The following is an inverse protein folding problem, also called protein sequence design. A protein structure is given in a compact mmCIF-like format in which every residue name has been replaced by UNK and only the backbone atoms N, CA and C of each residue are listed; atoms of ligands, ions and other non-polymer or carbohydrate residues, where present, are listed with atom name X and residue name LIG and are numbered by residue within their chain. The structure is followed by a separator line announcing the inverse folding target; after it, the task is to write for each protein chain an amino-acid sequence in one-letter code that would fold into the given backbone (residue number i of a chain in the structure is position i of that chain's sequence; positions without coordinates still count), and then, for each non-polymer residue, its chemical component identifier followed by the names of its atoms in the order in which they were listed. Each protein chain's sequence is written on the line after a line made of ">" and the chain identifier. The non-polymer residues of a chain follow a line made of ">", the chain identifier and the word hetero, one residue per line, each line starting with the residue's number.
data_IF_455475293333
#
_entry.id   IF_455475293333
#
_cell.length_a   1.000
_cell.length_b   1.000
_cell.length_c   1.000
_cell.angle_alpha   90.00
_cell.angle_beta   90.00
_cell.angle_gamma   90.00
#
_symmetry.space_group_name_H-M   'P 1'
#
loop_
_entity.id
_entity.type
_entity.pdbx_description
1 polymer ?
#
# COMPACT_ATOMS: atom_id res chain seq x y z
N UNK A 1 -2.55 -3.37 9.81
CA UNK A 1 -0.91 -3.46 10.03
C UNK A 1 0.02 -2.63 8.98
N UNK A 2 -0.52 -2.62 7.66
CA UNK A 2 0.71 -2.13 6.93
C UNK A 2 0.14 -0.14 6.88
N UNK A 3 1.55 0.28 6.00
CA UNK A 3 1.45 1.83 6.12
C UNK A 3 0.97 1.57 4.17
N UNK A 4 0.22 2.80 4.87
CA UNK A 4 -0.14 3.44 3.30
C UNK A 4 0.20 4.38 2.48
N UNK A 5 1.36 4.66 1.74
CA UNK A 5 1.74 5.72 0.79
C UNK A 5 1.08 6.57 -0.04
N UNK A 6 0.88 7.65 0.02
CA UNK A 6 -0.01 8.52 -1.11
C UNK A 6 1.31 9.33 -1.65
N UNK A 7 1.85 8.32 -3.19
CA UNK A 7 2.68 8.70 -3.84
C UNK A 7 2.25 9.68 -5.00
N UNK A 8 2.74 11.00 -4.68
CA UNK A 8 2.59 12.18 -5.35
C UNK A 8 1.95 13.65 -4.55
N UNK A 9 1.89 14.88 -4.96
CA UNK A 9 2.03 16.04 -3.82
C UNK A 9 0.91 15.35 -2.61
N UNK A 10 0.93 16.56 -1.91
CA UNK A 10 0.14 15.93 -0.22
C UNK A 10 -1.31 16.31 -0.57
N UNK A 11 -1.90 16.61 -1.91
CA UNK A 11 -3.38 17.05 -2.13
C UNK A 11 -4.19 15.60 -1.34
N UNK A 12 -4.01 14.13 -2.62
CA UNK A 12 -5.28 13.25 -2.49
C UNK A 12 -4.82 12.67 -1.33
N UNK A 13 -3.99 12.53 -0.76
CA UNK A 13 -3.76 11.37 0.92
C UNK A 13 -4.46 12.70 2.01
N UNK A 14 -4.23 13.91 1.85
CA UNK A 14 -5.12 15.11 2.84
C UNK A 14 -6.34 14.66 2.39
N UNK A 15 -6.90 14.67 1.71
CA UNK A 15 -8.07 14.67 1.63
C UNK A 15 -8.67 13.06 1.90
N UNK A 16 -8.42 12.42 1.38
CA UNK A 16 -9.01 11.24 1.89
C UNK A 16 -8.83 10.99 3.69
N UNK A 17 -7.57 11.74 4.30
CA UNK A 17 -7.26 11.17 5.41
C UNK A 17 -8.45 11.13 6.22
N UNK A 18 -8.75 9.84 7.06
CA UNK A 18 -9.64 9.44 7.94
C UNK A 18 -10.80 9.74 7.67
N UNK A 19 -11.30 10.98 6.36
CA UNK A 19 -13.03 10.86 5.88
C UNK A 19 -13.63 9.41 5.87
N UNK A 20 -13.25 8.39 5.67
CA UNK A 20 -13.44 7.45 5.25
C UNK A 20 -13.89 6.37 6.76
N UNK A 21 -14.74 6.18 7.23
CA UNK A 21 -15.55 5.24 8.61
C UNK A 21 -14.99 3.64 8.53
N UNK A 22 -13.64 3.37 8.33
CA UNK A 22 -13.67 1.75 8.00
C UNK A 22 -12.68 1.66 9.05
N UNK A 23 -13.89 0.74 10.22
CA UNK A 23 -12.95 0.55 11.93
C UNK A 23 -11.94 -0.52 11.81
N UNK A 24 -11.29 0.05 12.91
CA UNK A 24 -10.34 -1.44 12.95
C UNK A 24 -9.91 -1.22 14.27
N UNK A 25 -9.05 -1.99 14.67
CA UNK A 25 -9.01 -2.42 16.29
C UNK A 25 -7.35 -2.51 16.33
N UNK A 26 -6.38 -1.54 16.99
CA UNK A 26 -5.11 -1.62 17.20
C UNK A 26 -4.63 -0.05 17.54
N UNK A 27 -3.46 -0.09 18.20
CA UNK A 27 -2.76 1.17 18.82
C UNK A 27 -1.98 2.06 16.91
N UNK A 28 -3.11 2.80 16.90
CA UNK A 28 -2.55 3.74 16.25
C UNK A 28 -0.97 4.45 16.07
N UNK A 29 -0.12 4.17 15.10
CA UNK A 29 1.59 4.64 14.84
C UNK A 29 2.04 4.07 15.37
N UNK A 30 1.60 2.76 15.97
CA UNK A 30 2.04 1.43 16.55
C UNK A 30 1.98 0.40 15.84
N UNK A 31 1.36 -0.19 15.63
CA UNK A 31 0.97 -1.68 15.12
C UNK A 31 0.15 -1.43 14.04
N UNK A 32 -0.89 -0.40 14.01
CA UNK A 32 -2.10 -0.28 12.97
C UNK A 32 -1.87 1.99 12.56
N UNK A 33 -2.60 1.67 11.61
CA UNK A 33 -1.77 3.10 10.79
C UNK A 33 -3.27 3.16 9.51
N UNK A 34 -4.24 2.51 10.36
CA UNK A 34 -5.63 3.48 9.32
C UNK A 34 -6.22 4.54 9.03
N UNK A 35 -5.70 5.53 10.17
CA UNK A 35 -5.73 6.81 10.37
C UNK A 35 -4.80 7.93 9.95
N UNK A 36 -4.05 7.40 9.70
CA UNK A 36 -2.82 8.30 9.56
C UNK A 36 -2.32 8.54 8.05
N UNK A 37 -1.68 9.47 7.90
CA UNK A 37 -1.65 10.55 6.02
C UNK A 37 -0.03 9.81 5.87
N UNK A 38 0.63 9.13 5.18
CA UNK A 38 2.06 9.27 4.68
C UNK A 38 2.03 9.14 3.27
N UNK A 39 2.91 10.27 3.22
CA UNK A 39 2.82 10.76 1.33
C UNK A 39 4.78 11.05 1.44
N UNK A 40 4.27 11.12 -0.30
CA UNK A 40 5.81 11.60 -0.33
C UNK A 40 5.26 13.25 -0.62
N UNK A 41 4.53 14.23 -0.69
CA UNK A 41 4.88 15.36 -0.87
C UNK A 41 5.67 15.61 -1.66
N UNK A 42 5.40 15.53 -2.96
CA UNK A 42 6.15 16.12 -3.91
C UNK A 42 5.94 17.14 -4.28
N UNK A 43 7.43 17.94 -4.55
CA UNK A 43 7.41 19.22 -4.72
C UNK A 43 7.75 19.33 -6.57
N UNK A 44 8.19 20.55 -7.17
CA UNK A 44 8.15 20.91 -8.13
C UNK A 44 9.60 19.71 -8.92
N UNK A 45 10.70 19.64 -7.86
CA UNK A 45 11.90 18.82 -8.22
C UNK A 45 11.61 17.43 -8.19
N UNK A 46 10.25 17.16 -7.74
CA UNK A 46 10.39 15.82 -7.81
C UNK A 46 9.07 15.29 -9.28
N UNK A 47 8.82 16.45 -9.20
CA UNK A 47 8.25 16.22 -11.06
C UNK A 47 9.27 16.42 -12.21
N UNK A 48 10.39 17.41 -11.98
CA UNK A 48 11.09 17.10 -13.06
C UNK A 48 12.21 16.29 -13.08
N UNK A 49 12.58 15.92 -11.92
CA UNK A 49 13.65 14.53 -12.35
C UNK A 49 13.06 13.42 -11.42
N UNK A 50 11.78 13.15 -11.06
CA UNK A 50 11.00 11.44 -10.83
C UNK A 50 11.28 11.48 -9.39
N UNK A 51 10.40 10.94 -9.12
CA UNK A 51 10.38 10.58 -7.48
C UNK A 51 11.05 9.03 -6.73
N UNK A 52 11.18 8.19 -7.39
CA UNK A 52 11.75 6.57 -7.48
C UNK A 52 12.88 7.20 -6.00
N UNK A 53 13.69 7.89 -6.12
CA UNK A 53 15.02 8.02 -5.25
C UNK A 53 14.31 8.26 -4.01
N UNK A 54 13.33 9.57 -3.88
CA UNK A 54 12.94 9.57 -3.17
C UNK A 54 11.70 8.78 -2.51
N UNK A 55 11.18 7.77 -2.71
CA UNK A 55 10.29 6.96 -2.88
C UNK A 55 11.37 6.07 -2.01
N UNK A 56 12.25 5.40 -2.46
CA UNK A 56 13.31 4.22 -2.00
C UNK A 56 13.63 4.93 -0.31
N UNK A 57 13.88 6.16 -0.77
CA UNK A 57 14.04 7.23 1.02
C UNK A 57 13.22 6.74 2.02
N UNK A 58 11.91 7.21 1.58
CA UNK A 58 11.00 7.11 2.56
C UNK A 58 10.67 5.82 3.05
N UNK A 59 10.50 5.04 2.19
CA UNK A 59 10.24 3.59 2.18
C UNK A 59 11.04 3.05 3.84
N UNK A 60 12.88 3.28 3.46
CA UNK A 60 13.80 2.90 4.25
C UNK A 60 13.43 3.77 5.93
N UNK A 61 13.13 5.22 5.70
CA UNK A 61 12.83 5.85 7.02
C UNK A 61 11.34 5.42 7.30
N UNK A 62 10.06 4.86 6.75
CA UNK A 62 9.61 4.37 7.49
C UNK A 62 9.45 3.05 8.30
N UNK A 63 10.42 2.37 7.54
CA UNK A 63 10.47 0.96 8.60
C UNK A 63 11.68 1.47 9.74
N UNK A 64 12.51 2.18 9.83
CA UNK A 64 12.80 2.77 10.89
C UNK A 64 12.38 3.20 11.82
N UNK A 65 11.17 4.05 11.47
CA UNK A 65 10.12 4.96 12.29
C UNK A 65 8.77 4.07 12.69
N UNK A 66 8.59 3.12 11.91
CA UNK A 66 7.50 1.90 12.24
C UNK A 66 7.81 1.18 12.30
N UNK A 67 8.90 0.14 13.09
CA UNK A 67 9.50 -0.95 12.77
C UNK A 67 8.06 -1.80 12.83
N UNK A 68 7.10 -1.70 13.78
CA UNK A 68 5.94 -2.78 13.52
C UNK A 68 5.26 -3.02 12.38
N UNK A 69 5.62 -2.10 11.50
CA UNK A 69 4.83 -2.00 10.01
C UNK A 69 5.33 -3.80 9.48
N UNK A 70 4.36 -4.42 9.19
CA UNK A 70 4.02 -5.59 8.06
C UNK A 70 4.37 -5.11 6.96
N UNK A 71 4.52 -4.24 6.58
CA UNK A 71 4.44 -3.80 4.63
C UNK A 71 3.27 -2.91 4.03
N UNK A 72 4.52 -2.36 3.39
CA UNK A 72 4.30 -0.93 2.62
C UNK A 72 3.37 -1.23 1.47
N UNK A 73 2.53 -0.22 1.13
CA UNK A 73 1.76 -0.55 -0.37
C UNK A 73 2.17 1.16 -1.04
N UNK A 74 2.53 1.31 -2.19
CA UNK A 74 2.81 2.85 -3.08
C UNK A 74 1.30 2.95 -3.56
N UNK A 75 0.43 4.00 -3.29
CA UNK A 75 -0.77 4.49 -4.18
C UNK A 75 -0.18 5.78 -5.03
N UNK A 76 -0.26 5.51 -6.29
CA UNK A 76 0.03 6.09 -7.10
C UNK A 76 -1.03 7.70 -7.63
N UNK A 77 -0.62 8.71 -7.38
CA UNK A 77 -1.25 9.80 -7.69
C UNK A 77 -0.97 10.14 -9.11
N UNK A 78 -1.80 11.07 -9.58
CA UNK A 78 -1.86 11.30 -11.23
C UNK A 78 -0.13 11.38 -11.32
N UNK A 79 0.84 12.36 -11.07
CA UNK A 79 1.95 12.78 -11.40
C UNK A 79 2.79 11.93 -12.13
N UNK A 80 2.83 10.36 -11.00
CA UNK A 80 3.70 9.52 -10.94
C UNK A 80 3.59 8.83 -12.24
N UNK A 81 2.39 8.04 -13.15
CA UNK A 81 2.16 7.80 -14.47
C UNK A 81 2.45 8.95 -15.61
N UNK A 82 2.66 10.17 -15.31
CA UNK A 82 2.61 10.74 -16.38
C UNK A 82 4.30 11.42 -16.60
N UNK A 83 4.80 11.01 -15.34
CA UNK A 83 6.50 11.15 -15.36
C UNK A 83 7.54 9.90 -15.34
N UNK A 84 6.73 8.94 -15.12
CA UNK A 84 7.26 7.47 -15.50
C UNK A 84 8.23 6.99 -14.66
N UNK A 85 7.76 7.86 -13.30
CA UNK A 85 8.67 6.88 -12.21
C UNK A 85 8.23 5.55 -12.55
N UNK A 86 8.96 4.37 -11.86
CA UNK A 86 9.36 2.93 -11.87
C UNK A 86 8.89 2.62 -10.31
N UNK A 87 7.50 2.73 -10.21
CA UNK A 87 7.38 2.45 -9.09
C UNK A 87 7.30 0.63 -8.51
N UNK A 88 7.41 -0.16 -9.57
CA UNK A 88 7.66 -1.36 -9.49
C UNK A 88 9.10 -1.96 -9.79
N UNK A 89 10.21 -1.16 -9.97
CA UNK A 89 11.38 -1.75 -9.66
C UNK A 89 12.03 -1.10 -8.04
N UNK A 90 11.14 -0.19 -7.86
CA UNK A 90 11.62 0.50 -6.47
C UNK A 90 10.76 -0.59 -5.38
N UNK A 91 9.55 -0.72 -5.48
CA UNK A 91 8.85 -1.75 -4.46
C UNK A 91 9.70 -3.48 -4.31
N UNK A 92 10.21 -3.97 -5.75
CA UNK A 92 10.90 -4.98 -5.53
C UNK A 92 12.74 -4.88 -4.90
N UNK A 93 13.00 -3.82 -5.01
CA UNK A 93 14.47 -3.40 -4.51
C UNK A 93 14.56 -3.30 -3.47
N UNK A 94 13.57 -2.14 -2.65
CA UNK A 94 13.25 -2.07 -1.34
C UNK A 94 12.85 -3.01 -0.21
N UNK A 95 11.92 -3.87 -1.26
CA UNK A 95 11.09 -5.25 -0.29
C UNK A 95 12.18 -5.97 -0.11
N UNK A 96 13.05 -6.17 -1.10
CA UNK A 96 14.81 -6.93 -0.66
C UNK A 96 15.09 -6.53 0.50
N UNK A 97 15.31 -5.05 0.59
CA UNK A 97 16.15 -4.35 1.37
C UNK A 97 15.66 -4.15 2.61
N UNK A 98 14.69 -3.93 2.79
CA UNK A 98 13.80 -4.14 4.17
C UNK A 98 12.74 -5.42 4.96
N UNK A 99 13.13 -6.37 3.90
CA UNK A 99 12.62 -7.99 4.39
C UNK A 99 11.43 -7.70 4.31
N UNK A 100 10.43 -6.74 4.03
CA UNK A 100 9.24 -6.69 4.25
C UNK A 100 8.32 -6.55 3.13
N UNK A 101 7.27 -6.98 2.56
CA UNK A 101 6.31 -6.82 1.24
C UNK A 101 6.35 -5.00 1.29
N UNK A 102 6.72 -4.23 0.09
CA UNK A 102 6.61 -3.23 -0.80
C UNK A 102 5.78 -3.67 -1.78
N UNK A 103 4.37 -2.81 -1.79
CA UNK A 103 3.54 -3.24 -3.16
C UNK A 103 3.29 -1.84 -3.68
N UNK A 104 3.49 -2.42 -5.13
CA UNK A 104 3.33 -0.78 -5.72
C UNK A 104 1.70 -0.95 -6.32
N UNK A 105 1.34 0.12 -6.87
CA UNK A 105 -0.22 0.04 -7.43
C UNK A 105 -0.46 1.36 -7.90
N UNK A 106 -0.75 1.18 -8.75
CA UNK A 106 -0.85 1.77 -10.71
C UNK A 106 -2.21 2.58 -10.46
N UNK A 107 -2.77 3.29 -9.48
CA UNK A 107 -4.12 3.74 -9.26
C UNK A 107 -4.29 5.31 -9.27
N UNK A 108 -3.15 6.00 -10.71
CA UNK A 108 -3.36 7.05 -10.61
C UNK A 108 -4.70 7.86 -11.08
N UNK A 109 -5.10 8.72 -10.88
CA UNK A 109 -6.68 9.39 -11.05
C UNK A 109 -7.17 9.29 -12.03
N UNK A 110 -5.65 9.43 -13.59
CA UNK A 110 -6.57 9.48 -14.67
C UNK A 110 -7.00 8.27 -15.39
N UNK A 111 -6.98 7.29 -14.63
CA UNK A 111 -6.99 6.45 -15.29
C UNK A 111 -8.72 5.59 -15.12
N UNK A 112 -9.13 5.24 -16.10
CA UNK A 112 -10.58 4.45 -16.41
C UNK A 112 -11.37 6.03 -15.88
N UNK A 113 -12.55 6.01 -15.45
CA UNK A 113 -13.59 6.80 -15.26
C UNK A 113 -14.49 7.00 -13.99
N UNK A 114 -13.95 6.50 -13.36
CA UNK A 114 -14.34 6.46 -11.61
C UNK A 114 -13.58 6.02 -10.98
N UNK A 115 -14.00 5.50 -9.47
CA UNK A 115 -13.11 4.63 -8.36
C UNK A 115 -13.27 3.14 -8.91
N UNK A 116 -14.05 2.79 -9.87
CA UNK A 116 -14.34 1.15 -10.35
C UNK A 116 -13.05 0.71 -10.80
N UNK A 117 -12.45 1.72 -11.51
CA UNK A 117 -10.83 0.91 -12.17
C UNK A 117 -10.34 0.59 -10.80
N UNK A 118 -9.58 1.66 -9.97
CA UNK A 118 -9.70 1.55 -8.40
C UNK A 118 -9.77 0.27 -7.96
N UNK A 119 -10.92 -0.18 -8.05
CA UNK A 119 -11.02 -1.37 -6.92
C UNK A 119 -10.61 -2.54 -8.01
N UNK A 120 -10.52 -2.53 -9.35
CA UNK A 120 -9.98 -3.61 -10.31
C UNK A 120 -8.40 -3.98 -9.88
N UNK A 121 -7.73 -2.21 -10.63
CA UNK A 121 -6.16 -2.64 -9.81
C UNK A 121 -5.88 -3.05 -8.47
N UNK A 122 -6.62 -2.41 -7.72
CA UNK A 122 -6.29 -2.97 -6.40
C UNK A 122 -6.87 -4.06 -5.51
N UNK A 123 -7.58 -5.55 -6.71
CA UNK A 123 -7.46 -6.71 -6.34
C UNK A 123 -6.62 -7.09 -7.46
N UNK A 124 -6.37 -6.62 -8.88
CA UNK A 124 -4.77 -6.83 -9.02
C UNK A 124 -3.55 -6.76 -8.03
N UNK A 125 -3.18 -5.76 -7.29
CA UNK A 125 -2.22 -6.02 -6.40
C UNK A 125 -2.10 -7.03 -5.34
N UNK A 126 -3.42 -7.32 -5.04
CA UNK A 126 -3.43 -8.20 -3.85
C UNK A 126 -3.13 -9.51 -4.86
N UNK A 127 -3.97 -9.67 -5.93
CA UNK A 127 -3.17 -10.95 -6.75
C UNK A 127 -2.37 -11.48 -7.24
N UNK A 128 -1.22 -9.98 -7.65
CA UNK A 128 0.22 -10.40 -7.75
C UNK A 128 1.42 -10.05 -6.98
N UNK A 129 1.01 -9.10 -5.79
CA UNK A 129 2.13 -9.28 -4.76
C UNK A 129 1.73 -9.43 -3.26
N UNK A 130 0.71 -10.02 -3.28
CA UNK A 130 0.12 -10.50 -1.85
C UNK A 130 0.00 -12.20 -2.30
N UNK A 131 -0.91 -12.43 -2.44
CA UNK A 131 -1.34 -13.91 -2.89
C UNK A 131 -0.04 -15.10 -3.36
N UNK A 132 1.11 -14.55 -3.74
CA UNK A 132 2.26 -15.74 -4.00
C UNK A 132 3.04 -15.94 -3.33
N UNK A 133 3.11 -14.48 -2.06
CA UNK A 133 3.96 -15.06 -0.75
C UNK A 133 3.18 -15.65 0.01
N UNK A 134 1.57 -15.84 0.48
CA UNK A 134 1.23 -16.73 0.79
C UNK A 134 1.32 -17.79 -0.01
N UNK A 135 1.38 -18.43 -1.29
CA UNK A 135 1.72 -19.23 -1.84
C UNK A 135 2.85 -20.02 -1.63
N UNK A 136 4.07 -19.42 -1.57
CA UNK A 136 5.18 -19.16 -0.99
C UNK A 136 5.30 -20.07 0.29
N UNK A 137 4.82 -19.22 1.23
CA UNK A 137 4.76 -19.38 2.63
C UNK A 137 4.02 -20.78 2.69
N UNK A 138 2.90 -21.38 1.68
CA UNK A 138 2.66 -22.56 2.36
C UNK A 138 3.53 -23.50 1.52
N UNK A 139 4.18 -23.09 0.42
CA UNK A 139 5.25 -24.64 -0.14
C UNK A 139 6.17 -24.87 0.72
N UNK A 140 6.98 -23.43 1.70
CA UNK A 140 7.97 -23.54 2.71
C UNK A 140 7.67 -23.98 3.02
N UNK A 141 6.24 -24.55 4.09
CA UNK A 141 6.14 -24.99 4.96
C UNK A 141 5.81 -24.11 6.29
N UNK A 142 6.19 -22.73 6.47
CA UNK A 142 6.09 -21.62 6.99
C UNK A 142 4.70 -20.97 7.32
N UNK A 143 3.56 -21.28 6.43
CA UNK A 143 2.23 -21.34 6.83
C UNK A 143 1.57 -22.29 7.85
N UNK A 144 1.46 -21.33 8.70
CA UNK A 144 0.57 -22.24 9.96
C UNK A 144 -0.73 -21.94 10.43
N UNK A 145 -1.34 -22.27 9.47
CA UNK A 145 -2.87 -22.25 9.10
C UNK A 145 -3.11 -23.90 9.53
N UNK A 146 -4.29 -23.86 9.84
CA UNK A 146 -5.03 -25.56 10.05
C UNK A 146 -6.43 -25.39 9.96
N UNK A 147 -6.48 -25.60 8.24
CA UNK A 147 -7.81 -25.70 8.26
C UNK A 147 -9.12 -26.32 9.28
N UNK A 148 -10.16 -26.33 8.72
CA UNK A 148 -11.59 -26.35 8.95
C UNK A 148 -12.36 -26.64 8.24
N UNK A 149 -13.61 -27.33 8.43
CA UNK A 149 -14.97 -27.57 7.43
C UNK A 149 -16.09 -26.57 7.52
N UNK A 150 -15.44 -25.86 8.60
CA UNK A 150 -16.56 -24.52 8.51
C UNK A 150 -15.58 -22.68 7.93
N UNK A 151 -14.34 -23.14 7.78
CA UNK A 151 -13.14 -21.96 7.17
C UNK A 151 -13.88 -21.11 6.43
N UNK A 152 -14.62 -19.44 6.28
CA UNK A 152 -15.07 -18.58 5.22
C UNK A 152 -14.04 -17.33 5.35
N UNK A 153 -14.26 -16.45 4.55
CA UNK A 153 -13.81 -15.06 4.20
C UNK A 153 -15.24 -14.42 3.99
N UNK A 154 -15.11 -13.22 4.65
CA UNK A 154 -16.06 -12.22 4.18
C UNK A 154 -15.37 -11.50 3.15
N UNK A 155 -15.98 -11.08 1.69
CA UNK A 155 -15.32 -10.17 0.80
C UNK A 155 -16.27 -9.11 0.48
N UNK A 156 -15.72 -8.38 0.50
CA UNK A 156 -15.83 -7.07 -0.02
C UNK A 156 -16.46 -6.24 1.30
N UNK A 157 -16.88 -6.72 2.28
CA UNK A 157 -16.72 -5.60 3.18
C UNK A 157 -15.51 -4.84 4.03
N UNK A 158 -15.38 -3.73 4.60
CA UNK A 158 -14.97 -2.88 4.68
C UNK A 158 -15.01 -2.19 5.88
N UNK A 159 -16.51 -2.93 6.83
CA UNK A 159 -16.19 -2.83 8.32
C UNK A 159 -16.55 -1.09 8.50
N UNK A 160 -17.66 -0.27 7.99
CA UNK A 160 -18.28 1.07 8.02
C UNK A 160 -18.95 1.38 9.04
N UNK A 161 -18.51 1.96 10.09
CA UNK A 161 -18.93 1.98 11.27
C UNK A 161 -18.67 0.59 12.23
N UNK A 162 -18.76 -0.75 11.81
CA UNK A 162 -18.37 -1.76 12.31
C UNK A 162 -19.56 -2.31 11.76
N UNK A 163 -19.69 -2.14 10.89
CA UNK A 163 -20.70 -3.13 9.55
C UNK A 163 -19.70 -4.54 9.48
#
# INVERSE_FOLDING_TARGET
>A
DMIHISHGPVGCGYWSWSGRRNYYLGTTGIDTFGTMHFTSDFQERDIVFGGDKKLTKLIEELDVLFPLNRGVSIQSECPIGLIGDDIEAVARNTSKTIGRPVIPVRCEGFRGVSQSLGHHIANDMIRDWVFPRADKAKKDGTLKFEGTPYDVAIIGDYNIGGD
#
